data_IF_504258617773
#
_entry.id   IF_504258617773
#
_cell.length_a   1.000
_cell.length_b   1.000
_cell.length_c   1.000
_cell.angle_alpha   90.00
_cell.angle_beta   90.00
_cell.angle_gamma   90.00
#
_symmetry.space_group_name_H-M   'P 1'
#
loop_
_entity.id
_entity.type
_entity.pdbx_description
1 polymer ?
#
# COMPACT_ATOMS: atom_id res chain seq x y z
N UNK A 1 -17.83 -14.23 0.89
CA UNK A 1 -17.30 -13.82 1.89
C UNK A 1 -15.34 -13.33 1.24
N UNK A 2 -15.38 -12.55 1.22
CA UNK A 2 -13.34 -12.48 0.53
C UNK A 2 -12.43 -12.86 1.16
N UNK A 3 -11.67 -13.37 0.49
CA UNK A 3 -10.52 -14.06 1.24
C UNK A 3 -9.40 -13.10 1.59
N UNK A 4 -8.73 -13.16 2.51
CA UNK A 4 -7.65 -11.78 2.83
C UNK A 4 -6.52 -12.23 2.07
N UNK A 5 -5.41 -11.29 0.94
CA UNK A 5 -4.79 -11.23 0.25
C UNK A 5 -3.72 -10.84 1.73
N UNK A 6 -2.70 -11.94 1.75
CA UNK A 6 -1.38 -11.99 2.78
C UNK A 6 -0.35 -12.11 1.68
N UNK A 7 0.26 -11.17 2.25
CA UNK A 7 1.85 -10.79 0.84
C UNK A 7 2.98 -10.62 2.55
N UNK A 8 4.08 -11.02 1.42
CA UNK A 8 5.75 -10.88 2.67
C UNK A 8 6.78 -10.22 1.70
N UNK A 9 7.41 -9.31 1.64
CA UNK A 9 8.09 -8.83 0.93
C UNK A 9 9.67 -8.25 2.08
N UNK A 10 10.62 -8.31 1.30
CA UNK A 10 11.29 -7.78 2.18
C UNK A 10 12.31 -7.14 0.72
N UNK A 11 12.19 -5.57 1.53
CA UNK A 11 13.07 -4.83 0.96
C UNK A 11 14.96 -4.37 1.90
N UNK A 12 15.71 -3.80 0.94
CA UNK A 12 17.35 -3.55 1.17
C UNK A 12 17.27 -2.00 1.47
N UNK A 13 16.57 -1.67 2.46
CA UNK A 13 15.97 -0.16 2.89
C UNK A 13 15.51 0.04 4.24
N UNK A 14 15.53 1.38 5.16
CA UNK A 14 15.41 0.81 6.24
C UNK A 14 13.76 1.42 6.52
N UNK A 15 13.40 0.92 7.60
CA UNK A 15 11.51 1.22 7.87
C UNK A 15 10.95 2.22 7.70
N UNK A 16 12.19 3.10 7.60
CA UNK A 16 11.91 5.10 7.45
C UNK A 16 11.57 4.83 6.20
N UNK A 17 12.77 4.34 5.57
CA UNK A 17 12.85 4.35 3.72
C UNK A 17 11.24 3.90 3.29
N UNK A 18 11.11 2.66 3.68
CA UNK A 18 9.84 1.66 3.25
C UNK A 18 8.66 2.81 3.30
N UNK A 19 8.73 3.32 4.85
CA UNK A 19 7.23 3.95 5.55
C UNK A 19 7.14 5.33 4.23
N UNK A 20 8.45 5.53 4.33
CA UNK A 20 8.21 7.39 3.45
C UNK A 20 7.89 6.72 1.98
N UNK A 21 8.20 5.86 1.69
CA UNK A 21 8.02 5.63 0.05
C UNK A 21 6.58 5.26 -0.27
N UNK A 22 5.98 4.70 0.92
CA UNK A 22 4.21 4.20 0.71
C UNK A 22 3.59 6.19 1.33
N UNK A 23 4.05 6.59 2.25
CA UNK A 23 3.49 7.60 2.60
C UNK A 23 3.40 9.69 2.06
N UNK A 24 4.54 9.11 0.90
CA UNK A 24 5.25 10.53 0.45
C UNK A 24 4.55 10.23 -0.67
N UNK A 25 3.53 11.52 -0.82
CA UNK A 25 3.12 11.26 -2.51
C UNK A 25 4.16 11.46 -3.81
N UNK A 26 5.24 12.19 -3.29
CA UNK A 26 5.97 11.88 -4.71
C UNK A 26 6.76 10.56 -4.60
N UNK A 27 7.24 10.25 -3.32
CA UNK A 27 7.88 9.05 -3.28
C UNK A 27 6.78 7.97 -3.94
N UNK A 28 5.92 8.01 -3.61
CA UNK A 28 4.44 6.64 -4.13
C UNK A 28 4.40 7.05 -5.36
N UNK A 29 4.25 8.53 -6.03
CA UNK A 29 3.84 8.63 -7.45
C UNK A 29 5.00 8.15 -8.52
N UNK A 30 6.46 8.26 -7.70
CA UNK A 30 7.25 7.77 -8.34
C UNK A 30 7.50 6.30 -8.99
N UNK A 31 7.15 5.73 -7.63
CA UNK A 31 7.14 3.83 -8.12
C UNK A 31 6.37 3.92 -8.44
N UNK A 32 5.05 3.69 -8.52
CA UNK A 32 3.72 3.76 -9.55
C UNK A 32 3.68 4.53 -10.83
N UNK A 33 4.03 5.41 -10.98
CA UNK A 33 4.20 5.80 -12.37
C UNK A 33 2.98 6.93 -12.64
N UNK A 34 2.68 6.94 -11.93
CA UNK A 34 1.56 7.84 -11.97
C UNK A 34 0.82 8.64 -10.52
N UNK A 35 -0.03 9.68 -10.56
CA UNK A 35 -0.17 10.24 -9.64
C UNK A 35 -0.57 10.04 -8.65
N UNK A 36 -0.43 10.46 -6.93
CA UNK A 36 -0.41 10.60 -5.64
C UNK A 36 -0.63 11.63 -5.49
N UNK A 37 -1.43 11.27 -4.05
CA UNK A 37 -1.69 12.77 -2.99
C UNK A 37 -2.26 11.61 -1.65
N UNK A 38 -1.40 11.37 -1.20
CA UNK A 38 -1.11 10.97 0.12
C UNK A 38 -1.28 12.14 1.29
N UNK A 39 -2.44 11.81 2.26
CA UNK A 39 -2.50 12.94 3.30
C UNK A 39 -0.96 11.49 4.32
N UNK A 40 -0.77 12.47 5.53
CA UNK A 40 -0.06 11.78 6.51
C UNK A 40 -0.14 11.96 7.91
N UNK A 41 -1.77 12.17 7.54
CA UNK A 41 -2.55 11.97 9.30
C UNK A 41 -3.79 11.06 9.27
N UNK A 42 -4.27 10.41 10.26
CA UNK A 42 -4.97 9.54 10.61
C UNK A 42 -5.99 10.41 10.02
N UNK A 43 -7.01 9.67 9.62
CA UNK A 43 -8.31 10.53 8.78
C UNK A 43 -8.28 11.41 7.67
N UNK A 44 -7.15 11.24 7.57
CA UNK A 44 -6.33 12.03 5.95
C UNK A 44 -6.77 11.22 4.69
N UNK A 45 -6.93 11.79 3.81
CA UNK A 45 -7.56 11.02 2.31
C UNK A 45 -6.38 10.86 2.18
N UNK A 46 -6.32 9.49 0.79
CA UNK A 46 -5.26 9.04 -0.01
C UNK A 46 -5.76 8.85 -1.03
N UNK A 47 -5.13 9.15 -2.46
CA UNK A 47 -5.59 8.91 -3.81
C UNK A 47 -4.39 8.06 -4.42
N UNK A 48 -4.32 7.42 -5.18
CA UNK A 48 -3.58 6.99 -6.44
C UNK A 48 -3.71 6.29 -7.32
N UNK A 49 -2.93 6.61 -8.43
CA UNK A 49 -3.31 5.90 -10.03
C UNK A 49 -4.05 6.85 -10.29
N UNK A 50 -3.47 7.99 -10.41
CA UNK A 50 -4.72 9.45 -10.61
C UNK A 50 -6.32 9.65 -10.43
N UNK A 51 -6.49 8.95 -9.02
CA UNK A 51 -7.91 9.09 -8.27
C UNK A 51 -8.73 7.66 -8.99
N UNK A 52 -7.63 6.60 -9.41
CA UNK A 52 -8.04 5.39 -9.57
C UNK A 52 -8.45 4.42 -8.18
N UNK A 53 -7.69 4.76 -7.41
CA UNK A 53 -7.62 4.11 -5.81
C UNK A 53 -8.13 5.66 -4.91
N UNK A 54 -8.75 5.36 -4.13
CA UNK A 54 -8.91 6.19 -3.20
C UNK A 54 -9.20 5.46 -1.60
N UNK A 55 -8.70 6.75 -0.39
CA UNK A 55 -9.27 5.51 0.75
C UNK A 55 -9.09 6.78 2.08
N UNK A 56 -9.00 6.35 2.98
CA UNK A 56 -8.78 7.16 4.04
C UNK A 56 -7.49 6.69 4.94
N UNK A 57 -6.63 7.36 5.93
CA UNK A 57 -5.89 6.79 7.04
C UNK A 57 -6.59 6.16 8.13
N UNK A 58 -6.58 4.93 8.47
CA UNK A 58 -7.30 4.56 9.74
C UNK A 58 -6.34 4.71 10.99
N UNK A 59 -5.05 4.12 11.11
CA UNK A 59 -3.85 4.26 11.89
C UNK A 59 -2.71 4.42 11.14
N UNK A 60 -1.92 5.03 11.54
CA UNK A 60 -0.55 5.15 11.71
C UNK A 60 0.78 5.13 12.36
N UNK A 61 1.41 4.35 12.58
CA UNK A 61 2.82 4.77 13.83
C UNK A 61 3.78 4.32 12.43
N UNK A 62 4.38 5.58 12.38
CA UNK A 62 5.35 6.11 11.62
C UNK A 62 6.36 5.12 11.95
N UNK A 63 7.04 4.60 10.66
CA UNK A 63 8.00 3.43 10.68
C UNK A 63 7.72 2.16 10.89
N UNK A 64 6.46 2.28 11.57
CA UNK A 64 6.23 0.46 11.69
C UNK A 64 4.89 0.06 11.41
N UNK A 65 3.83 0.78 11.09
CA UNK A 65 2.45 0.75 10.21
C UNK A 65 1.71 1.50 10.07
N UNK A 66 0.92 1.33 8.87
CA UNK A 66 0.50 2.08 8.38
C UNK A 66 -1.29 1.35 8.13
N UNK A 67 -2.53 1.52 8.22
CA UNK A 67 -4.19 1.13 8.17
C UNK A 67 -4.60 1.82 7.34
N UNK A 68 -5.45 1.71 6.51
CA UNK A 68 -5.95 2.19 5.80
C UNK A 68 -7.45 1.66 4.64
N UNK A 69 -8.08 2.05 4.54
CA UNK A 69 -8.97 2.19 3.56
C UNK A 69 -8.79 1.81 2.30
N UNK A 70 -9.71 1.05 1.03
CA UNK A 70 -9.56 1.63 -0.28
C UNK A 70 -10.53 1.07 -0.98
N UNK A 71 -10.76 1.89 -2.11
CA UNK A 71 -11.50 1.82 -2.95
C UNK A 71 -11.42 2.04 -4.04
N UNK A 72 -11.00 0.87 -5.21
CA UNK A 72 -11.01 1.20 -6.48
C UNK A 72 -12.19 1.95 -7.43
N UNK A 73 -11.96 2.61 -8.40
CA UNK A 73 -12.98 2.91 -9.49
C UNK A 73 -14.10 1.89 -9.77
N UNK A 74 -13.46 1.02 -9.91
CA UNK A 74 -14.90 -0.18 -10.44
C UNK A 74 -15.12 -1.53 -9.46
N UNK A 75 -15.14 -0.59 -8.67
CA UNK A 75 -15.64 -1.38 -7.57
C UNK A 75 -17.39 -1.11 -7.27
N UNK A 76 -17.97 -1.87 -6.84
CA UNK A 76 -19.19 -1.49 -6.28
C UNK A 76 -19.11 -0.09 -5.86
N UNK A 77 -20.26 0.91 -5.80
CA UNK A 77 -20.05 1.74 -5.08
C UNK A 77 -20.47 1.27 -3.61
N UNK A 78 -19.07 2.14 -2.85
CA UNK A 78 -19.23 2.59 -1.22
C UNK A 78 -18.66 1.09 -0.70
N UNK A 79 -18.13 0.58 -1.64
CA UNK A 79 -17.31 -0.93 -1.25
C UNK A 79 -16.08 -0.58 -0.63
N UNK A 80 -15.85 -0.60 0.56
CA UNK A 80 -14.46 0.11 0.91
C UNK A 80 -13.54 -1.62 1.27
N UNK A 81 -12.26 -1.62 1.26
CA UNK A 81 -11.20 -2.62 1.68
C UNK A 81 -10.66 -2.28 3.00
N UNK A 82 -10.16 -2.79 3.61
CA UNK A 82 -9.14 -2.10 4.12
C UNK A 82 -7.49 -3.10 4.33
N UNK A 83 -6.55 -2.01 3.96
CA UNK A 83 -5.20 -2.60 4.03
C UNK A 83 -4.19 -2.42 5.20
N UNK A 84 -3.26 -3.47 5.31
CA UNK A 84 -2.71 -3.16 6.76
C UNK A 84 -1.21 -3.35 6.31
N UNK A 85 -0.03 -2.61 6.70
CA UNK A 85 1.43 -2.21 5.77
C UNK A 85 2.10 -3.17 7.48
N UNK A 86 2.87 -3.98 7.79
CA UNK A 86 3.54 -3.71 9.31
C UNK A 86 4.89 -3.76 8.34
N UNK A 87 5.66 -2.89 9.12
CA UNK A 87 7.35 -2.80 8.62
C UNK A 87 8.10 -3.18 10.04
N UNK A 88 8.66 -3.82 10.17
CA UNK A 88 9.79 -4.83 11.13
C UNK A 88 11.70 -4.78 10.35
N UNK A 89 12.37 -4.31 10.96
CA UNK A 89 13.39 -3.88 10.65
C UNK A 89 14.15 -5.72 10.72
N UNK A 90 15.20 -6.20 9.95
CA UNK A 90 15.26 -7.26 9.70
C UNK A 90 16.75 -7.24 9.72
N UNK A 91 17.57 -7.90 9.34
CA UNK A 91 19.03 -7.50 8.83
C UNK A 91 18.91 -7.48 7.51
N UNK A 92 19.73 -6.65 6.91
CA UNK A 92 20.19 -5.87 5.87
C UNK A 92 18.62 -5.51 5.24
N UNK A 93 18.18 -4.89 6.29
CA UNK A 93 16.48 -4.13 5.78
C UNK A 93 15.47 -4.21 6.39
N UNK A 94 14.59 -4.09 5.61
CA UNK A 94 13.35 -4.36 6.27
C UNK A 94 11.94 -5.43 5.67
N UNK A 95 11.30 -6.21 6.27
CA UNK A 95 10.25 -7.04 6.21
C UNK A 95 9.18 -6.16 6.06
N UNK A 96 8.25 -6.21 5.01
CA UNK A 96 6.92 -5.70 5.09
C UNK A 96 5.97 -7.05 5.06
N UNK A 97 5.19 -6.99 6.01
CA UNK A 97 3.76 -8.04 6.07
C UNK A 97 2.83 -7.16 5.99
N UNK A 98 1.71 -7.53 4.97
CA UNK A 98 1.26 -7.14 4.05
C UNK A 98 -0.39 -7.88 4.17
N UNK A 99 -1.35 -7.13 4.83
CA UNK A 99 -2.90 -7.81 4.51
C UNK A 99 -3.47 -6.89 3.88
N UNK A 100 -4.92 -7.60 3.33
CA UNK A 100 -5.30 -7.06 2.40
C UNK A 100 -6.76 -8.09 2.36
N UNK A 101 -7.72 -7.02 3.43
CA UNK A 101 -9.46 -7.81 3.79
C UNK A 101 -10.67 -6.99 2.95
N UNK A 102 -11.33 -7.94 2.27
CA UNK A 102 -12.39 -6.89 2.18
C UNK A 102 -12.40 -6.81 0.63
N UNK A 103 -11.61 -6.96 -0.48
CA UNK A 103 -11.71 -7.14 -1.66
C UNK A 103 -12.82 -7.34 -2.09
N UNK A 104 -13.47 -7.62 -2.97
CA UNK A 104 -14.61 -7.67 -3.83
C UNK A 104 -13.94 -9.21 -4.68
N UNK A 105 -14.82 -10.10 -4.59
CA UNK A 105 -14.29 -11.82 -4.65
C UNK A 105 -13.91 -12.12 -6.44
N UNK A 106 -14.72 -11.32 -7.12
CA UNK A 106 -14.06 -11.03 -8.86
C UNK A 106 -13.05 -10.22 -8.78
N UNK A 107 -13.05 -9.36 -7.83
CA UNK A 107 -11.12 -8.72 -8.02
C UNK A 107 -10.21 -9.17 -7.62
N UNK A 108 -10.39 -10.69 -6.84
CA UNK A 108 -9.40 -10.92 -5.77
C UNK A 108 -7.94 -11.39 -6.23
N UNK A 109 -8.01 -12.13 -7.54
CA UNK A 109 -6.94 -12.65 -8.62
C UNK A 109 -6.05 -10.99 -8.78
N UNK A 110 -7.30 -10.55 -9.69
CA UNK A 110 -6.62 -9.22 -10.02
C UNK A 110 -5.49 -7.90 -9.26
N UNK A 111 -6.33 -7.76 -7.89
CA UNK A 111 -5.68 -6.60 -6.51
C UNK A 111 -4.64 -7.68 -6.57
N UNK A 112 -4.29 -9.21 -6.12
CA UNK A 112 -3.20 -9.74 -5.68
C UNK A 112 -2.32 -9.56 -6.13
N UNK A 113 -2.28 -10.01 -7.73
CA UNK A 113 -1.29 -9.52 -8.53
C UNK A 113 -0.86 -8.45 -8.95
N UNK A 114 -1.75 -7.40 -8.70
CA UNK A 114 -1.61 -6.01 -8.99
C UNK A 114 -0.71 -5.35 -8.06
N UNK A 115 -0.53 -5.96 -6.76
CA UNK A 115 0.17 -5.47 -5.47
C UNK A 115 1.47 -6.07 -5.52
N UNK A 116 1.65 -6.61 -6.43
CA UNK A 116 3.06 -7.85 -6.42
C UNK A 116 3.94 -6.87 -7.77
N UNK A 117 2.96 -6.31 -8.83
CA UNK A 117 3.56 -5.48 -10.57
C UNK A 117 3.47 -4.32 -9.84
N UNK A 118 2.71 -3.52 -9.16
CA UNK A 118 2.37 -2.12 -9.53
C UNK A 118 2.87 -1.53 -8.05
N UNK A 119 3.36 -2.09 -7.15
CA UNK A 119 3.97 -1.85 -5.74
C UNK A 119 5.37 -2.55 -5.40
N UNK A 120 5.08 -4.24 -4.89
CA UNK A 120 6.41 -4.06 -4.62
C UNK A 120 7.44 -4.59 -5.29
N UNK A 121 7.39 -5.10 -6.66
CA UNK A 121 8.48 -5.04 -7.76
C UNK A 121 9.18 -2.95 -7.71
N UNK A 122 7.96 -2.30 -8.70
CA UNK A 122 8.69 -1.13 -8.43
C UNK A 122 9.09 -0.53 -7.04
N UNK A 123 8.46 -0.93 -6.09
CA UNK A 123 9.25 -0.29 -4.66
C UNK A 123 10.99 -0.87 -4.42
N UNK A 124 10.82 -2.31 -5.09
CA UNK A 124 12.25 -2.77 -4.84
C UNK A 124 12.81 -2.34 -5.89
N UNK A 125 12.92 -2.23 -7.21
CA UNK A 125 13.58 -1.22 -8.06
C UNK A 125 14.06 0.52 -7.43
N UNK A 126 13.27 0.83 -7.06
CA UNK A 126 13.61 2.52 -6.31
C UNK A 126 14.04 2.15 -5.24
N UNK A 127 13.63 1.03 -3.58
CA UNK A 127 14.46 1.46 -2.99
C UNK A 127 15.98 0.56 -2.67
N UNK A 128 15.87 -0.75 -3.33
CA UNK A 128 17.16 -1.78 -3.08
C UNK A 128 18.64 -1.36 -4.14
N UNK A 129 18.84 -0.21 -4.57
CA UNK A 129 19.52 0.24 -5.29
C UNK A 129 20.80 0.54 -4.61
#
# INVERSE_FOLDING_TARGET
>A
MSKPIRQSVTFKATPHQVYAALMDSRKHAKFTGDTASISRKVGGKIMAYGGYITGTNVELVPDEKIVQTWHAADWPERHESKVTFNLKPVEGGTRLTFTHTGVPDEHYESIKQGWIEHYWTPMRAMLDK
#
